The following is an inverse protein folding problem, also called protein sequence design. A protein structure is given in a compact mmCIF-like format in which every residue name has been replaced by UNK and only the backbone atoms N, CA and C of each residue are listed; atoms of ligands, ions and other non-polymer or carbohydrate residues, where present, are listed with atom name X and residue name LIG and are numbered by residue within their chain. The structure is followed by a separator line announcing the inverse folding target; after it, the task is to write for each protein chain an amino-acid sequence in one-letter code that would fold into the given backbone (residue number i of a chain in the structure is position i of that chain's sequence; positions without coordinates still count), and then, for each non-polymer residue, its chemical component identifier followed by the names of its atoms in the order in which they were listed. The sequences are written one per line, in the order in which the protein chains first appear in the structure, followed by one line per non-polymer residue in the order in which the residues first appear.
data_IF_346827109534
#
_entry.id   IF_346827109534
#
_cell.length_a   1.000
_cell.length_b   1.000
_cell.length_c   1.000
_cell.angle_alpha   90.00
_cell.angle_beta   90.00
_cell.angle_gamma   90.00
#
_symmetry.space_group_name_H-M   'P 1'
#
loop_
_entity.id
_entity.type
_entity.pdbx_description
1 polymer ?
#
# COMPACT_ATOMS: atom_id res chain seq x y z
N UNK A 1 11.46 -29.18 12.81
CA UNK A 1 10.57 -28.43 12.64
C UNK A 1 9.82 -28.66 11.27
N UNK A 2 8.74 -29.77 11.01
CA UNK A 2 7.82 -30.11 10.14
C UNK A 2 7.59 -28.62 9.41
N UNK A 3 7.65 -28.62 7.99
CA UNK A 3 6.96 -27.85 7.07
C UNK A 3 5.61 -27.13 7.32
N UNK A 4 4.88 -28.67 7.16
CA UNK A 4 3.67 -28.13 7.66
C UNK A 4 2.87 -27.07 9.25
N UNK A 5 3.68 -27.81 9.86
CA UNK A 5 3.65 -26.92 11.69
C UNK A 5 3.81 -25.63 11.28
N UNK A 6 4.97 -25.11 10.60
CA UNK A 6 5.07 -23.86 10.25
C UNK A 6 4.63 -23.00 9.65
N UNK A 7 4.17 -23.54 8.48
CA UNK A 7 2.99 -23.13 7.76
C UNK A 7 1.80 -22.72 8.59
N UNK A 8 1.51 -23.73 8.98
CA UNK A 8 -0.27 -23.75 9.95
C UNK A 8 -0.24 -22.43 11.19
N UNK A 9 1.10 -22.31 11.53
CA UNK A 9 1.38 -21.34 12.76
C UNK A 9 1.22 -19.97 12.19
N UNK A 10 1.99 -19.55 10.74
CA UNK A 10 1.52 -18.52 10.25
C UNK A 10 0.33 -17.93 9.60
N UNK A 11 -0.54 -18.99 9.21
CA UNK A 11 -2.12 -19.05 8.77
C UNK A 11 -2.67 -18.68 9.88
N UNK A 12 -2.33 -19.18 11.12
CA UNK A 12 -2.99 -18.74 12.32
C UNK A 12 -2.88 -17.35 12.79
N UNK A 13 -1.57 -16.92 12.19
CA UNK A 13 -1.19 -15.74 12.95
C UNK A 13 -1.86 -14.59 11.65
N UNK A 14 -1.71 -15.15 10.88
CA UNK A 14 -2.78 -14.38 9.30
C UNK A 14 -4.27 -13.54 9.43
N UNK A 15 -5.13 -15.24 10.03
CA UNK A 15 -5.84 -15.33 10.17
C UNK A 15 -6.34 -14.31 11.62
N UNK A 16 -5.41 -14.62 12.58
CA UNK A 16 -5.65 -13.65 13.81
C UNK A 16 -5.20 -12.29 14.14
N UNK A 17 -4.17 -11.71 12.86
CA UNK A 17 -4.46 -10.33 12.56
C UNK A 17 -5.36 -9.71 11.98
N UNK A 18 -6.06 -10.27 10.83
CA UNK A 18 -7.23 -9.66 9.99
C UNK A 18 -7.80 -9.16 10.72
N UNK A 19 -8.24 -9.53 12.54
CA UNK A 19 -8.96 -8.56 13.12
C UNK A 19 -8.04 -7.57 13.34
N UNK A 20 -7.29 -7.24 13.26
CA UNK A 20 -6.95 -5.25 13.82
C UNK A 20 -6.04 -4.65 13.17
N UNK A 21 -5.73 -3.06 13.77
CA UNK A 21 -4.84 -2.07 12.91
C UNK A 21 -3.81 -2.39 11.99
N UNK A 22 -2.75 -1.44 12.08
CA UNK A 22 -1.70 -1.47 11.17
C UNK A 22 -1.03 -2.24 11.70
N UNK A 23 -0.49 -2.85 12.80
CA UNK A 23 0.07 -3.81 12.90
C UNK A 23 0.11 -5.32 12.71
N UNK A 24 -1.29 -5.70 12.37
CA UNK A 24 -1.91 -6.77 12.18
C UNK A 24 -1.62 -6.30 10.68
N UNK A 25 -1.75 -5.68 9.87
CA UNK A 25 -1.11 -5.89 8.25
C UNK A 25 0.60 -5.95 8.08
N UNK A 26 1.20 -5.22 9.12
CA UNK A 26 2.68 -5.39 9.25
C UNK A 26 2.91 -6.99 9.80
N UNK A 27 2.65 -7.72 10.26
CA UNK A 27 2.39 -9.15 10.75
C UNK A 27 2.00 -9.88 9.54
N UNK A 28 0.68 -9.34 9.05
CA UNK A 28 0.47 -10.53 7.67
C UNK A 28 1.42 -10.16 6.53
N UNK A 29 2.05 -8.69 6.26
CA UNK A 29 3.39 -8.69 5.41
C UNK A 29 4.56 -9.69 6.02
N UNK A 30 4.57 -10.03 7.14
CA UNK A 30 6.20 -10.37 7.64
C UNK A 30 5.60 -12.14 7.35
N UNK A 31 4.63 -12.27 7.80
CA UNK A 31 4.27 -14.12 7.54
C UNK A 31 3.77 -14.62 6.16
N UNK A 32 3.15 -13.39 4.94
CA UNK A 32 3.61 -13.51 3.64
C UNK A 32 4.60 -13.84 3.30
N UNK A 33 6.01 -12.87 3.50
CA UNK A 33 7.20 -12.41 3.48
C UNK A 33 7.83 -14.19 3.54
N UNK A 34 7.83 -14.52 5.14
CA UNK A 34 8.34 -15.78 5.21
C UNK A 34 7.70 -16.71 4.97
N UNK A 35 6.36 -16.96 4.31
CA UNK A 35 5.58 -18.33 3.59
C UNK A 35 6.47 -18.22 1.98
N UNK A 36 6.55 -16.74 0.92
CA UNK A 36 6.85 -16.91 -0.18
C UNK A 36 8.55 -17.25 -0.36
N UNK A 37 9.00 -16.91 0.29
CA UNK A 37 10.78 -16.60 0.72
C UNK A 37 10.93 -18.47 0.87
N UNK A 38 10.37 -19.17 1.65
CA UNK A 38 10.52 -20.55 2.14
C UNK A 38 9.61 -21.57 1.26
N UNK A 39 9.20 -21.23 0.20
CA UNK A 39 8.25 -21.69 -0.58
C UNK A 39 7.40 -22.74 0.27
N UNK A 40 6.67 -22.44 1.23
CA UNK A 40 6.53 -23.18 2.15
C UNK A 40 4.50 -23.53 1.85
N UNK A 41 4.07 -23.33 0.94
CA UNK A 41 2.72 -23.37 0.21
C UNK A 41 3.11 -24.12 -0.83
N UNK A 42 4.20 -24.57 -1.35
CA UNK A 42 4.30 -25.48 -2.14
C UNK A 42 3.61 -26.91 -2.11
N UNK A 43 2.51 -27.50 -3.02
CA UNK A 43 2.13 -28.96 -2.40
C UNK A 43 0.57 -28.19 -1.99
N UNK A 44 0.25 -26.91 -1.31
CA UNK A 44 -0.84 -26.75 -1.50
C UNK A 44 -1.77 -25.83 -3.01
N UNK A 45 -1.30 -25.20 -3.33
CA UNK A 45 -1.39 -24.62 -4.47
C UNK A 45 -0.37 -24.47 -5.87
N UNK A 46 -1.06 -24.25 -6.93
CA UNK A 46 -0.22 -23.93 -8.23
C UNK A 46 0.59 -23.07 -8.51
N UNK A 47 0.50 -21.63 -7.58
CA UNK A 47 1.15 -20.50 -7.34
C UNK A 47 1.09 -20.17 -6.06
N UNK A 48 2.20 -18.88 -5.68
CA UNK A 48 1.71 -18.41 -4.35
C UNK A 48 0.98 -17.42 -4.13
N UNK A 49 0.11 -16.84 -5.67
CA UNK A 49 -0.69 -16.09 -5.60
C UNK A 49 -2.07 -16.74 -5.98
N UNK A 50 -1.97 -18.19 -6.04
CA UNK A 50 -3.20 -19.09 -6.25
C UNK A 50 -3.40 -19.10 -5.03
N UNK A 51 -2.36 -19.24 -3.95
CA UNK A 51 -2.40 -19.84 -2.93
C UNK A 51 -3.06 -18.55 -1.60
N UNK A 52 -2.55 -17.30 -2.09
CA UNK A 52 -3.04 -16.50 -1.31
C UNK A 52 -4.14 -16.17 -1.30
N UNK A 53 -4.94 -15.91 -2.86
CA UNK A 53 -6.77 -15.50 -2.64
C UNK A 53 -7.55 -17.11 -2.72
N UNK A 54 -7.01 -18.35 -3.24
CA UNK A 54 -7.68 -19.46 -2.53
C UNK A 54 -8.11 -19.80 -0.95
N UNK A 55 -6.24 -20.01 -0.95
CA UNK A 55 -6.64 -20.70 0.80
C UNK A 55 -6.67 -19.90 1.53
N UNK A 56 -6.19 -18.08 1.21
CA UNK A 56 -5.97 -17.10 2.62
C UNK A 56 -7.22 -16.31 2.34
N UNK A 57 -7.68 -15.84 1.11
CA UNK A 57 -8.87 -15.46 1.34
C UNK A 57 -8.42 -13.64 0.88
N UNK A 58 -7.06 -13.65 0.40
CA UNK A 58 -6.49 -12.15 0.11
C UNK A 58 -6.58 -11.62 -1.49
N UNK A 59 -6.72 -10.63 -1.98
CA UNK A 59 -6.49 -10.05 -3.55
C UNK A 59 -4.95 -10.29 -3.51
N UNK A 60 -4.70 -10.64 -4.50
CA UNK A 60 -2.87 -10.61 -4.77
C UNK A 60 -2.50 -9.72 -4.84
N UNK A 61 -2.97 -8.48 -5.30
CA UNK A 61 -2.44 -6.64 -5.26
C UNK A 61 -1.88 -6.64 -3.67
N UNK A 62 -3.17 -6.53 -3.26
CA UNK A 62 -2.86 -5.97 -1.93
C UNK A 62 -1.95 -7.26 -0.92
N UNK A 63 -2.05 -8.39 -1.31
CA UNK A 63 -1.19 -9.38 -0.57
C UNK A 63 0.47 -8.75 -0.67
N UNK A 64 0.73 -8.79 -1.87
CA UNK A 64 2.11 -8.27 -2.53
C UNK A 64 2.65 -6.85 -2.19
N UNK A 65 1.19 -5.84 -1.96
CA UNK A 65 1.57 -4.78 -1.24
C UNK A 65 2.04 -4.83 0.40
N UNK A 66 1.26 -6.02 0.83
CA UNK A 66 1.96 -6.06 2.21
C UNK A 66 3.28 -6.32 2.25
N UNK A 67 3.71 -7.29 1.36
CA UNK A 67 4.77 -8.12 1.57
C UNK A 67 6.18 -6.90 1.67
N UNK A 68 5.80 -5.98 0.54
CA UNK A 68 6.61 -5.09 -0.08
C UNK A 68 6.75 -3.95 1.28
N UNK A 69 5.69 -3.55 1.79
CA UNK A 69 5.78 -2.80 2.99
C UNK A 69 6.49 -3.24 4.06
N UNK A 70 6.35 -4.57 4.43
CA UNK A 70 7.47 -5.12 5.67
C UNK A 70 8.53 -5.40 4.93
N UNK A 71 9.27 -5.67 3.61
CA UNK A 71 10.52 -5.70 3.14
C UNK A 71 11.52 -4.30 3.13
N UNK A 72 10.33 -3.01 3.34
CA UNK A 72 10.76 -1.77 3.12
C UNK A 72 11.06 -1.27 4.56
N UNK A 73 10.58 -1.44 4.81
CA UNK A 73 9.91 -0.64 6.50
C UNK A 73 9.62 -1.75 7.96
N UNK A 74 9.04 -2.47 7.49
CA UNK A 74 8.68 -3.51 8.63
C UNK A 74 9.57 -3.68 9.62
N UNK A 75 11.13 -3.62 10.07
CA UNK A 75 12.28 -3.46 10.95
C UNK A 75 11.92 -2.06 11.71
N UNK A 76 11.87 -1.25 10.39
CA UNK A 76 11.76 -0.10 11.71
C UNK A 76 10.25 0.50 12.30
N UNK A 77 9.17 -0.19 11.46
CA UNK A 77 7.79 0.19 12.16
C UNK A 77 7.62 -0.79 13.48
N UNK A 78 8.13 -1.82 13.42
CA UNK A 78 8.58 -2.71 14.88
C UNK A 78 8.98 -1.99 16.06
N UNK A 79 10.06 -1.32 15.49
CA UNK A 79 11.28 -0.92 16.45
C UNK A 79 10.83 0.40 17.05
N UNK A 80 10.10 1.33 16.49
CA UNK A 80 9.22 2.95 16.35
C UNK A 80 7.94 2.90 16.47
N UNK A 81 7.96 3.03 17.95
CA UNK A 81 6.18 2.82 17.95
C UNK A 81 5.43 4.63 17.72
N UNK A 82 6.35 5.25 17.29
CA UNK A 82 5.80 6.52 17.22
C UNK A 82 5.73 6.23 15.80
N UNK A 83 5.98 5.60 14.99
CA UNK A 83 5.74 4.93 13.38
C UNK A 83 4.86 4.33 13.59
N UNK A 84 4.35 3.82 14.19
CA UNK A 84 2.89 2.18 14.09
C UNK A 84 1.55 3.14 13.89
N UNK A 85 1.70 4.23 14.03
CA UNK A 85 0.59 5.05 14.02
C UNK A 85 0.09 5.62 12.23
N UNK A 86 1.36 5.70 11.56
CA UNK A 86 1.43 5.72 9.97
C UNK A 86 0.23 4.78 9.34
N UNK A 87 -1.07 4.98 8.74
CA UNK A 87 -1.72 4.10 7.95
C UNK A 87 -0.70 3.20 6.83
N UNK A 88 -1.54 1.99 7.23
CA UNK A 88 -0.91 1.52 5.92
C UNK A 88 -1.41 1.32 4.42
N UNK A 89 -2.13 2.25 4.27
CA UNK A 89 -2.68 2.68 2.50
C UNK A 89 -1.80 3.77 2.36
N UNK A 90 -1.37 4.25 3.54
CA UNK A 90 0.21 5.72 2.98
C UNK A 90 1.72 5.16 2.43
N UNK A 91 1.36 4.15 3.63
CA UNK A 91 2.81 2.88 3.54
C UNK A 91 3.02 2.49 1.89
N UNK A 92 1.50 1.78 1.44
CA UNK A 92 1.59 1.34 0.10
C UNK A 92 1.65 2.64 -1.08
N UNK A 93 1.58 3.69 -0.66
CA UNK A 93 1.09 4.99 -2.05
C UNK A 93 3.11 5.44 -1.98
N UNK A 94 3.51 5.26 -1.03
CA UNK A 94 5.10 5.54 -0.91
C UNK A 94 5.72 4.39 -1.25
N UNK A 95 5.53 3.25 -1.48
CA UNK A 95 6.52 2.17 -2.38
C UNK A 95 6.92 2.38 -3.61
N UNK A 96 6.13 2.83 -4.33
CA UNK A 96 6.68 3.92 -5.73
C UNK A 96 7.79 4.55 -5.64
N UNK A 97 7.57 5.63 -4.71
CA UNK A 97 8.65 6.79 -4.93
C UNK A 97 10.35 5.93 -4.08
N UNK A 98 9.76 5.23 -3.21
CA UNK A 98 10.81 4.44 -2.11
C UNK A 98 12.19 4.22 -2.86
N UNK A 99 12.79 4.83 -2.43
CA UNK A 99 14.17 4.19 -2.90
C UNK A 99 15.21 4.16 -1.61
N UNK A 100 16.60 3.84 -1.59
CA UNK A 100 17.20 3.18 -0.56
C UNK A 100 17.45 4.06 0.78
N UNK A 101 17.91 5.34 -0.60
CA UNK A 101 18.20 6.46 0.00
C UNK A 101 17.18 7.34 0.80
N UNK A 102 15.90 7.12 0.46
CA UNK A 102 14.56 8.00 0.91
C UNK A 102 13.72 7.76 1.66
N UNK A 103 13.79 5.77 1.80
CA UNK A 103 13.09 5.11 2.78
C UNK A 103 12.67 5.59 3.99
N UNK A 104 13.70 6.47 4.68
CA UNK A 104 13.67 6.54 5.98
C UNK A 104 12.79 8.05 6.22
N UNK A 105 13.41 9.18 5.78
CA UNK A 105 12.67 10.10 5.15
C UNK A 105 11.03 10.26 5.14
N UNK A 106 11.43 9.64 3.86
CA UNK A 106 9.48 9.01 3.23
C UNK A 106 8.41 8.57 4.48
N UNK A 107 9.17 7.52 5.39
CA UNK A 107 8.19 7.09 6.33
C UNK A 107 8.23 8.47 7.45
N UNK A 108 9.16 9.12 7.91
CA UNK A 108 8.74 9.76 8.68
C UNK A 108 8.16 10.82 8.02
N UNK A 109 8.33 11.41 7.17
CA UNK A 109 6.98 12.19 6.46
C UNK A 109 5.82 12.22 6.73
N UNK A 110 5.34 10.56 6.44
CA UNK A 110 4.22 10.17 6.45
C UNK A 110 3.81 10.12 7.61
N UNK A 111 4.19 9.88 8.67
CA UNK A 111 4.08 10.50 10.05
C UNK A 111 3.34 11.13 11.04
N UNK A 112 4.30 12.61 10.28
CA UNK A 112 3.86 13.66 10.61
C UNK A 112 3.09 14.34 9.59
N UNK A 113 2.71 14.15 8.63
CA UNK A 113 1.57 14.74 8.18
C UNK A 113 -0.13 14.58 8.53
N UNK A 114 -0.41 15.28 9.38
CA UNK A 114 -1.54 14.89 9.77
C UNK A 114 -2.89 14.62 9.33
N UNK A 115 -3.02 15.22 8.09
CA UNK A 115 -3.81 15.33 7.18
C UNK A 115 -3.84 14.83 5.93
N UNK A 116 -5.36 14.25 5.58
CA UNK A 116 -5.26 13.50 3.89
C UNK A 116 -4.65 13.97 2.59
N UNK A 117 -4.75 15.64 2.99
CA UNK A 117 -4.76 16.28 1.67
C UNK A 117 -3.29 16.97 1.40
N UNK A 118 -2.46 16.85 2.64
CA UNK A 118 -1.06 17.35 2.75
C UNK A 118 -0.89 16.13 2.38
N UNK A 119 -0.82 14.99 2.54
CA UNK A 119 0.08 14.06 2.36
C UNK A 119 -0.31 13.74 0.60
N UNK A 120 -1.41 13.80 -0.06
CA UNK A 120 -1.33 13.69 -1.11
C UNK A 120 -0.67 14.94 -2.48
N UNK A 121 -0.69 16.22 -1.70
CA UNK A 121 0.06 17.39 -2.52
C UNK A 121 1.56 16.77 -2.30
N UNK A 122 2.10 16.44 -1.23
CA UNK A 122 3.62 16.00 -1.08
C UNK A 122 3.46 14.91 -2.05
N UNK A 123 2.45 13.82 -2.04
CA UNK A 123 2.97 13.19 -2.98
C UNK A 123 3.17 13.16 -4.69
N UNK A 124 2.28 13.88 -4.93
CA UNK A 124 2.35 15.12 -6.14
C UNK A 124 3.81 15.95 -6.38
N UNK A 125 4.15 16.72 -5.46
CA UNK A 125 5.43 17.67 -5.39
C UNK A 125 6.59 16.53 -5.61
N UNK A 126 6.57 15.07 -4.73
CA UNK A 126 7.70 13.99 -4.55
C UNK A 126 7.59 12.93 -6.01
N UNK A 127 6.46 13.40 -7.32
CA UNK A 127 6.09 13.08 -8.40
C UNK A 127 6.89 14.02 -9.75
N UNK A 128 7.05 15.36 -9.26
CA UNK A 128 7.36 16.99 -10.14
C UNK A 128 6.16 17.18 -10.38
N UNK A 129 5.18 16.96 -9.81
CA UNK A 129 3.86 17.08 -10.35
C UNK A 129 3.27 18.45 -8.63
N UNK A 130 2.86 19.33 -9.19
CA UNK A 130 2.51 20.75 -8.33
C UNK A 130 1.19 20.34 -7.44
N UNK A 131 1.84 20.43 -6.13
CA UNK A 131 0.40 19.90 -4.94
C UNK A 131 -0.68 21.72 -5.66
N UNK A 132 -1.42 20.47 -4.76
CA UNK A 132 -3.20 22.02 -4.92
C UNK A 132 -3.40 23.10 -4.53
N UNK A 133 -2.32 23.27 -3.51
CA UNK A 133 -1.62 24.22 -2.10
C UNK A 133 -0.93 25.41 -3.28
N UNK A 134 -0.17 24.97 -3.83
CA UNK A 134 1.17 25.71 -4.91
C UNK A 134 0.24 25.87 -6.54
N UNK A 135 -0.77 26.04 -6.40
CA UNK A 135 -1.65 26.52 -7.73
C UNK A 135 -2.12 27.81 -7.83
N UNK A 136 -0.62 28.54 -8.21
CA UNK A 136 -0.73 29.82 -8.60
C UNK A 136 -1.26 29.99 -10.12
N UNK A 137 -1.86 29.38 -10.76
CA UNK A 137 -2.51 30.11 -11.81
C UNK A 137 -3.54 30.63 -11.83
N UNK A 138 -3.86 31.87 -13.19
CA UNK A 138 -5.31 32.33 -12.97
C UNK A 138 -5.90 30.74 -13.79
N UNK A 139 -7.19 30.06 -12.71
CA UNK A 139 -7.88 29.50 -13.08
C UNK A 139 -8.12 29.44 -14.59
N UNK A 140 -7.57 28.21 -14.79
CA UNK A 140 -8.15 27.43 -16.64
C UNK A 140 -9.43 26.68 -16.29
N UNK A 141 -11.02 27.82 -16.29
CA UNK A 141 -12.20 26.72 -16.12
C UNK A 141 -12.04 25.83 -17.61
N UNK A 142 -12.10 24.81 -17.83
CA UNK A 142 -12.70 23.78 -18.52
C UNK A 142 -13.90 23.50 -18.92
N UNK A 143 -14.94 23.70 -19.89
CA UNK A 143 -16.48 23.26 -20.21
C UNK A 143 -15.93 21.94 -20.58
N UNK A 144 -16.90 21.38 -20.64
CA UNK A 144 -17.50 19.73 -21.32
C UNK A 144 -18.89 19.74 -21.42
N UNK A 145 -19.13 19.19 -22.33
CA UNK A 145 -20.40 18.74 -23.23
C UNK A 145 -20.83 17.40 -22.55
N UNK A 146 -21.50 16.70 -22.10
CA UNK A 146 -22.02 15.19 -21.91
C UNK A 146 -23.18 14.74 -22.36
N UNK A 147 -23.10 14.02 -23.21
CA UNK A 147 -24.07 12.54 -23.62
C UNK A 147 -25.47 12.48 -22.70
N UNK A 148 -26.40 12.63 -22.22
CA UNK A 148 -27.13 12.37 -21.53
C UNK A 148 -27.38 10.91 -21.65
N UNK A 149 -27.47 10.33 -22.68
CA UNK A 149 -28.00 8.97 -23.42
C UNK A 149 -27.00 8.17 -23.25
N UNK A 150 -25.83 8.45 -23.93
CA UNK A 150 -24.30 7.75 -23.92
C UNK A 150 -22.97 7.50 -22.98
N UNK A 151 -22.89 8.90 -22.40
CA UNK A 151 -22.45 9.59 -21.32
C UNK A 151 -20.94 9.90 -22.26
N UNK A 152 -21.11 9.92 -23.02
CA UNK A 152 -19.80 10.40 -24.15
C UNK A 152 -19.35 12.05 -23.46
N UNK A 153 -18.44 12.53 -23.38
CA UNK A 153 -17.89 13.55 -22.94
C UNK A 153 -16.78 14.03 -24.04
N UNK A 154 -16.95 15.88 -24.49
CA UNK A 154 -15.96 16.04 -25.07
C UNK A 154 -15.70 17.40 -24.78
N UNK A 155 -14.45 17.48 -24.75
CA UNK A 155 -13.94 19.26 -24.07
C UNK A 155 -14.63 20.66 -25.26
N UNK A 156 -15.30 21.12 -24.42
CA UNK A 156 -15.65 22.66 -25.19
C UNK A 156 -14.42 23.77 -25.39
N UNK A 157 -14.22 23.42 -26.62
CA UNK A 157 -12.84 24.86 -26.90
C UNK A 157 -13.93 25.82 -26.26
N UNK A 158 -13.12 26.99 -25.38
CA UNK A 158 -13.60 28.28 -25.16
C UNK A 158 -13.59 28.95 -26.39
N UNK A 159 -14.91 29.81 -26.42
CA UNK A 159 -14.34 31.15 -27.32
C UNK A 159 -14.36 32.55 -27.13
#
# INVERSE_FOLDING_TARGET
MNIALRLADYEKEISEAKRGGVLSFLRIGKALHAINQGDLWQGQASSFSSYVENSLGLKRSWAYSLINVWQVWGQQLLAAPDLQSVEITRLVKLLPLTTDENKEELLHAAAHIPDVRGFENNLKNLRGKKGTDECDHNFQVVSFWQCELCGLRKKTEDK
#
